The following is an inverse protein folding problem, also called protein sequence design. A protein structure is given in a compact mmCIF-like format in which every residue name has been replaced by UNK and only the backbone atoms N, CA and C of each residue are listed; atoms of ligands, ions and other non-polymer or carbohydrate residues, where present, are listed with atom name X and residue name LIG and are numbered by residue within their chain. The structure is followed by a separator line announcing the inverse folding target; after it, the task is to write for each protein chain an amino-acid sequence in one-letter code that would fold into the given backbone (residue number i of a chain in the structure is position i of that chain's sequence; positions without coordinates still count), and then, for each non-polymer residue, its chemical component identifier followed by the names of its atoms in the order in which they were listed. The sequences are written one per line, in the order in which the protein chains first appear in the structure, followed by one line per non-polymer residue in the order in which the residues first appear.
data_IF_914107387509
#
_entry.id   IF_914107387509
#
_cell.length_a   1.000
_cell.length_b   1.000
_cell.length_c   1.000
_cell.angle_alpha   90.00
_cell.angle_beta   90.00
_cell.angle_gamma   90.00
#
_symmetry.space_group_name_H-M   'P 1'
#
loop_
_entity.id
_entity.type
_entity.pdbx_description
1 polymer ?
#
# COMPACT_ATOMS: atom_id res chain seq x y z
N UNK A 1 6.69 0.28 8.53
CA UNK A 1 7.47 -0.12 7.34
C UNK A 1 8.16 -1.76 7.36
N UNK A 2 8.95 -2.16 8.06
CA UNK A 2 9.60 -3.83 7.82
C UNK A 2 8.56 -4.88 7.18
N UNK A 3 7.04 -4.30 8.05
CA UNK A 3 6.05 -5.75 7.45
C UNK A 3 5.42 -5.56 6.43
N UNK A 4 5.98 -4.39 5.83
CA UNK A 4 5.37 -4.30 4.50
C UNK A 4 6.48 -4.93 3.29
N UNK A 5 7.62 -5.07 3.83
CA UNK A 5 8.69 -5.53 3.05
C UNK A 5 8.64 -6.54 3.02
N UNK A 6 8.17 -7.36 4.26
CA UNK A 6 8.23 -8.81 4.62
C UNK A 6 6.82 -9.57 3.64
N UNK A 7 5.81 -8.36 3.79
CA UNK A 7 4.75 -8.63 2.51
C UNK A 7 5.14 -8.81 0.90
N UNK A 8 5.69 -7.41 0.83
CA UNK A 8 6.46 -7.77 -0.48
C UNK A 8 7.30 -8.96 -0.79
N UNK A 9 7.89 -9.02 0.38
CA UNK A 9 9.10 -10.36 0.02
C UNK A 9 7.90 -12.08 -0.24
N UNK A 10 6.96 -11.70 0.13
CA UNK A 10 6.17 -13.26 0.31
C UNK A 10 5.25 -13.26 -0.94
N UNK A 11 4.85 -12.03 -1.49
CA UNK A 11 3.80 -11.75 -2.70
C UNK A 11 4.75 -12.00 -3.62
N UNK A 12 5.67 -10.99 -3.81
CA UNK A 12 6.71 -10.90 -5.09
C UNK A 12 7.31 -12.66 -5.61
N UNK A 13 6.67 -13.30 -6.79
CA UNK A 13 7.72 -14.09 -7.52
C UNK A 13 8.71 -13.56 -8.33
N UNK A 14 9.72 -13.32 -7.69
CA UNK A 14 10.45 -12.36 -8.79
C UNK A 14 11.53 -13.66 -9.20
N UNK A 15 10.70 -13.88 -10.26
CA UNK A 15 11.67 -14.70 -10.95
C UNK A 15 12.54 -14.21 -12.44
N UNK A 16 12.78 -12.88 -12.24
CA UNK A 16 13.18 -12.25 -13.60
C UNK A 16 13.24 -10.33 -12.97
N UNK A 17 14.71 -10.14 -13.05
CA UNK A 17 16.03 -10.77 -13.46
C UNK A 17 16.74 -11.06 -12.39
N UNK A 18 16.71 -12.51 -11.93
CA UNK A 18 17.71 -12.88 -11.31
C UNK A 18 17.73 -12.73 -9.44
N UNK A 19 16.44 -11.88 -8.92
CA UNK A 19 16.51 -11.55 -7.38
C UNK A 19 15.34 -12.83 -6.86
N UNK A 20 16.55 -13.84 -6.37
CA UNK A 20 15.09 -14.89 -5.73
C UNK A 20 15.51 -14.57 -3.71
N UNK A 21 14.06 -13.97 -3.67
CA UNK A 21 13.70 -13.99 -2.66
C UNK A 21 13.80 -14.87 -1.66
N UNK A 22 13.84 -15.73 -2.12
CA UNK A 22 13.46 -16.91 -1.09
C UNK A 22 14.36 -16.93 -0.08
N UNK A 23 15.68 -16.78 -0.09
CA UNK A 23 16.66 -16.90 0.73
C UNK A 23 16.94 -15.91 1.80
N UNK A 24 16.58 -14.88 1.23
CA UNK A 24 15.85 -13.50 2.02
C UNK A 24 14.41 -13.75 2.91
N UNK A 25 13.26 -14.48 2.37
CA UNK A 25 12.28 -15.48 3.48
C UNK A 25 12.90 -15.82 4.23
N UNK A 26 13.58 -16.56 3.79
CA UNK A 26 14.38 -17.95 4.85
C UNK A 26 15.21 -17.35 5.97
N UNK A 27 15.80 -16.41 5.94
CA UNK A 27 16.47 -15.44 6.84
C UNK A 27 15.72 -14.64 7.40
N UNK A 28 14.79 -13.96 6.71
CA UNK A 28 13.56 -13.67 8.12
C UNK A 28 12.93 -14.27 8.88
N UNK A 29 12.63 -15.73 8.12
CA UNK A 29 12.07 -16.53 9.45
C UNK A 29 12.75 -17.33 10.34
N UNK A 30 13.93 -17.36 9.94
CA UNK A 30 15.15 -18.50 11.21
C UNK A 30 15.43 -17.05 12.02
N UNK A 31 16.04 -16.19 11.50
CA UNK A 31 16.59 -15.00 12.44
C UNK A 31 15.66 -14.31 13.41
N UNK A 32 14.75 -13.69 12.45
CA UNK A 32 13.24 -12.92 12.97
C UNK A 32 12.30 -13.26 13.18
N UNK A 33 12.16 -14.50 12.95
CA UNK A 33 10.76 -15.12 13.21
C UNK A 33 9.41 -14.18 12.34
N UNK A 34 9.46 -13.98 11.37
CA UNK A 34 8.88 -13.40 10.15
C UNK A 34 8.34 -14.52 9.83
N UNK A 35 7.16 -14.62 9.05
CA UNK A 35 6.14 -15.72 8.52
C UNK A 35 6.53 -15.97 7.07
N UNK A 36 6.54 -17.29 6.37
CA UNK A 36 7.20 -17.56 5.32
C UNK A 36 5.91 -17.88 3.91
N UNK A 37 4.84 -17.30 4.84
CA UNK A 37 3.67 -17.19 4.37
C UNK A 37 2.97 -15.78 3.85
N UNK A 38 2.52 -14.91 3.22
CA UNK A 38 1.88 -13.87 3.05
C UNK A 38 0.32 -13.50 3.81
N UNK A 39 0.69 -12.41 4.27
CA UNK A 39 -0.38 -11.89 5.42
C UNK A 39 -2.08 -11.81 4.59
N UNK A 40 -2.98 -12.01 4.61
CA UNK A 40 -4.14 -11.47 3.96
C UNK A 40 -3.86 -9.86 3.59
N UNK A 41 -3.83 -9.72 2.55
CA UNK A 41 -3.75 -8.35 2.01
C UNK A 41 -4.76 -7.25 2.30
N UNK A 42 -6.10 -7.64 2.13
CA UNK A 42 -7.02 -6.70 3.14
C UNK A 42 -6.82 -6.43 4.49
N UNK A 43 -6.23 -7.63 5.34
CA UNK A 43 -6.61 -7.33 6.79
C UNK A 43 -5.57 -5.99 6.83
N UNK A 44 -4.27 -6.47 6.43
CA UNK A 44 -2.69 -6.26 6.27
C UNK A 44 -2.78 -4.50 5.63
N UNK A 45 -3.49 -3.93 4.90
CA UNK A 45 -4.36 -2.88 4.19
C UNK A 45 -4.62 -2.10 5.28
N UNK A 46 -5.84 -2.69 6.07
CA UNK A 46 -6.47 -1.88 6.80
C UNK A 46 -5.66 -1.66 8.20
N UNK A 47 -4.92 -2.44 9.05
CA UNK A 47 -4.15 -2.76 9.57
C UNK A 47 -3.08 -0.90 9.64
N UNK A 48 -2.36 -1.66 8.33
CA UNK A 48 -1.26 -0.56 7.68
C UNK A 48 -2.19 1.16 7.63
N UNK A 49 -3.17 1.39 6.93
CA UNK A 49 -4.01 2.66 6.65
C UNK A 49 -4.23 2.77 8.01
N UNK A 50 -4.95 1.96 9.25
CA UNK A 50 -5.02 2.58 10.72
C UNK A 50 -4.10 3.30 11.18
N UNK A 51 -2.84 2.35 11.03
CA UNK A 51 -1.79 3.28 11.99
C UNK A 51 -1.45 4.35 11.02
N UNK A 52 -1.32 4.43 9.71
CA UNK A 52 -0.70 5.82 9.40
C UNK A 52 -1.88 6.75 9.21
N UNK A 53 -3.33 6.84 9.96
CA UNK A 53 -4.18 7.97 10.54
C UNK A 53 -4.14 7.97 11.32
N UNK A 54 -3.37 6.77 12.69
CA UNK A 54 -2.89 7.49 14.14
C UNK A 54 -2.00 7.90 14.19
N UNK A 55 -0.63 7.87 13.30
CA UNK A 55 0.21 8.76 13.03
C UNK A 55 0.44 9.14 11.46
N UNK A 56 0.39 9.89 11.35
CA UNK A 56 0.61 10.56 9.51
C UNK A 56 1.89 10.48 9.65
N UNK A 57 2.85 10.16 9.23
CA UNK A 57 4.22 10.38 8.85
C UNK A 57 5.18 9.97 7.25
N UNK A 58 5.42 10.48 7.32
CA UNK A 58 6.45 10.29 5.56
C UNK A 58 6.70 8.43 5.28
N UNK A 59 7.19 7.90 6.45
CA UNK A 59 7.30 6.11 6.30
C UNK A 59 5.88 5.29 5.71
N UNK A 60 4.99 6.26 6.44
CA UNK A 60 3.50 5.48 6.78
C UNK A 60 3.10 5.73 4.93
N UNK A 61 3.19 6.90 4.47
CA UNK A 61 2.90 7.74 2.94
C UNK A 61 3.69 6.33 2.32
N UNK A 62 5.13 6.15 2.11
CA UNK A 62 5.61 5.48 1.89
C UNK A 62 5.55 3.90 1.56
N UNK A 63 5.17 3.22 3.02
CA UNK A 63 4.46 2.33 2.88
C UNK A 63 3.15 1.60 2.04
N UNK A 64 2.60 2.65 2.77
CA UNK A 64 1.00 2.52 1.73
C UNK A 64 1.45 2.68 0.31
N UNK A 65 2.28 3.50 -0.58
CA UNK A 65 2.42 3.98 -1.76
C UNK A 65 2.99 2.37 -2.62
N UNK A 66 3.96 2.09 -1.58
CA UNK A 66 4.68 0.47 -2.00
C UNK A 66 3.91 -0.50 -1.79
N UNK A 67 2.67 -0.58 -1.03
CA UNK A 67 2.27 -1.38 -0.81
C UNK A 67 1.27 -1.89 -2.08
N UNK A 68 0.88 -0.81 -2.38
CA UNK A 68 -0.67 -0.58 -3.27
C UNK A 68 -0.19 -0.77 -4.57
N UNK A 69 1.36 -0.19 -5.09
CA UNK A 69 1.97 -0.62 -5.92
C UNK A 69 2.11 -2.18 -6.41
N UNK A 70 2.27 -2.89 -5.45
CA UNK A 70 2.59 -4.02 -5.65
C UNK A 70 1.29 -4.92 -5.58
N UNK A 71 0.27 -4.18 -5.78
CA UNK A 71 -1.45 -5.12 -5.69
C UNK A 71 -2.27 -4.79 -6.98
N UNK A 72 -2.90 -5.42 -7.45
CA UNK A 72 -3.36 -5.01 -8.91
C UNK A 72 -4.41 -3.40 -8.63
N UNK A 73 -4.56 -3.12 -9.40
CA UNK A 73 -5.52 -1.15 -9.59
C UNK A 73 -6.49 -2.19 -9.49
N UNK A 74 -7.84 -2.72 -9.59
CA UNK A 74 -8.87 -3.11 -9.34
C UNK A 74 -9.03 -3.13 -8.20
N UNK A 75 -7.78 -4.10 -7.43
CA UNK A 75 -7.67 -3.84 -5.73
C UNK A 75 -7.37 -2.44 -5.25
N UNK A 76 -6.52 -2.22 -5.47
CA UNK A 76 -6.19 -0.98 -4.83
C UNK A 76 -7.20 0.35 -5.19
N UNK A 77 -7.78 0.45 -6.05
CA UNK A 77 -8.99 0.98 -6.54
C UNK A 77 -10.51 0.57 -5.33
N UNK A 78 -10.70 -0.53 -5.23
CA UNK A 78 -11.45 -1.21 -4.52
C UNK A 78 -11.60 -0.57 -3.03
N UNK A 79 -10.23 -0.89 -2.53
CA UNK A 79 -10.14 -0.54 -1.15
C UNK A 79 -9.80 1.04 -1.05
N UNK A 80 -9.30 2.15 -1.89
CA UNK A 80 -9.64 3.46 -2.03
C UNK A 80 -11.14 3.80 -2.06
N UNK A 81 -11.94 3.58 -2.41
CA UNK A 81 -13.55 3.86 -2.53
C UNK A 81 -14.29 3.22 -0.95
N UNK A 82 -14.18 1.85 -0.86
CA UNK A 82 -15.09 1.04 0.77
C UNK A 82 -13.56 1.25 1.63
N UNK A 83 -12.51 1.98 1.39
CA UNK A 83 -11.99 2.00 3.04
C UNK A 83 -11.44 3.53 3.01
N UNK A 84 -10.95 4.20 2.10
CA UNK A 84 -10.06 5.13 2.11
C UNK A 84 -11.15 6.69 1.79
N UNK A 85 -11.67 6.57 0.72
CA UNK A 85 -12.38 7.85 1.13
C UNK A 85 -13.72 7.80 1.89
N UNK A 86 -14.39 7.15 2.39
CA UNK A 86 -15.49 7.16 3.69
C UNK A 86 -14.58 7.76 4.58
N UNK A 87 -13.66 7.09 5.33
CA UNK A 87 -12.70 7.72 6.22
C UNK A 87 -12.35 9.07 6.12
N UNK A 88 -11.34 9.35 5.20
CA UNK A 88 -11.36 10.72 4.86
C UNK A 88 -12.04 11.69 5.06
N UNK A 89 -13.87 10.96 4.48
CA UNK A 89 -14.26 11.80 4.93
C UNK A 89 -14.96 12.53 6.31
N UNK A 90 -15.27 11.46 6.93
CA UNK A 90 -15.78 11.53 8.40
C UNK A 90 -14.30 12.32 9.20
N UNK A 91 -13.08 12.13 8.93
CA UNK A 91 -12.53 13.16 9.68
C UNK A 91 -12.32 14.52 8.85
N UNK A 92 -13.02 14.74 8.08
CA UNK A 92 -12.67 16.52 7.68
C UNK A 92 -14.02 16.60 8.25
N UNK A 93 -14.63 16.22 8.75
CA UNK A 93 -15.58 17.12 9.60
C UNK A 93 -15.66 17.40 11.21
N UNK A 94 -14.35 16.80 11.21
CA UNK A 94 -13.98 16.49 13.00
C UNK A 94 -12.84 17.45 13.46
N UNK A 95 -11.96 17.70 12.28
CA UNK A 95 -10.77 18.29 12.60
C UNK A 95 -10.34 19.21 11.83
N UNK A 96 -9.87 20.31 11.77
CA UNK A 96 -9.66 21.33 10.82
C UNK A 96 -8.01 21.07 10.90
N UNK A 97 -7.22 20.69 11.46
CA UNK A 97 -5.65 20.52 11.63
C UNK A 97 -5.04 19.47 10.75
N UNK A 98 -5.61 18.69 10.22
CA UNK A 98 -4.33 17.71 9.28
C UNK A 98 -4.56 18.17 8.00
N UNK A 99 -4.80 19.24 7.76
CA UNK A 99 -5.41 19.21 5.97
C UNK A 99 -4.10 19.24 5.12
N UNK A 100 -3.06 19.93 5.30
CA UNK A 100 -1.98 19.31 4.36
C UNK A 100 -1.82 17.60 4.03
N UNK A 101 -1.82 16.63 4.77
CA UNK A 101 -1.45 15.05 5.25
C UNK A 101 -2.80 14.21 4.09
N UNK A 102 -4.27 14.88 4.71
CA UNK A 102 -4.99 14.13 3.69
C UNK A 102 -4.82 15.02 2.46
N UNK A 103 -4.23 16.56 2.18
CA UNK A 103 -4.41 17.04 0.97
C UNK A 103 -3.54 15.78 0.19
N UNK A 104 -2.29 16.14 0.87
CA UNK A 104 -1.23 14.65 0.31
C UNK A 104 -1.70 13.38 -0.58
N UNK A 105 -2.78 12.90 0.51
CA UNK A 105 -3.04 11.33 0.35
C UNK A 105 -3.89 11.88 -1.07
N UNK A 106 -4.72 12.48 -0.48
CA UNK A 106 -5.44 13.26 -2.17
C UNK A 106 -4.93 13.41 -3.18
N UNK A 107 -3.56 14.19 -3.62
CA UNK A 107 -2.80 14.30 -4.60
C UNK A 107 -2.49 13.22 -4.95
N UNK A 108 -1.67 12.56 -4.04
CA UNK A 108 -1.40 11.14 -4.39
C UNK A 108 -2.13 10.02 -5.03
N UNK A 109 -3.51 10.06 -4.56
CA UNK A 109 -4.92 9.33 -4.76
C UNK A 109 -5.22 9.82 -6.27
N UNK A 110 -5.41 10.75 -6.70
CA UNK A 110 -5.51 11.74 -8.06
C UNK A 110 -3.91 11.17 -8.83
N UNK A 111 -2.67 11.10 -8.42
CA UNK A 111 -1.92 10.65 -9.59
C UNK A 111 -1.87 9.10 -9.76
N UNK A 112 -2.47 8.27 -9.15
CA UNK A 112 -2.71 7.00 -8.98
C UNK A 112 -3.84 7.06 -9.86
N UNK A 113 -4.86 7.20 -10.06
CA UNK A 113 -5.52 7.48 -10.83
C UNK A 113 -5.29 7.60 -12.42
N UNK A 114 -4.51 9.03 -12.55
CA UNK A 114 -4.29 9.61 -13.75
C UNK A 114 -3.05 8.88 -14.58
N UNK A 115 -1.97 8.35 -13.60
CA UNK A 115 -1.43 7.70 -14.31
C UNK A 115 -1.48 6.35 -14.96
N UNK A 116 -3.21 5.97 -14.48
CA UNK A 116 -3.67 4.73 -15.04
C UNK A 116 -5.04 5.24 -15.99
N UNK A 117 -5.41 6.16 -16.05
CA UNK A 117 -5.93 6.63 -17.08
C UNK A 117 -5.44 6.95 -18.42
N UNK A 118 -4.06 7.09 -18.46
CA UNK A 118 -2.96 7.14 -19.57
C UNK A 118 -2.94 5.58 -19.79
N UNK A 119 -2.63 4.69 -18.54
CA UNK A 119 -1.72 3.70 -18.99
C UNK A 119 -3.23 2.17 -20.16
N UNK A 120 -4.14 2.78 -19.53
CA UNK A 120 -5.72 2.03 -19.81
C UNK A 120 -5.86 2.59 -21.53
N UNK A 121 -5.15 3.53 -22.02
CA UNK A 121 -5.31 3.88 -23.45
C UNK A 121 -4.40 3.91 -23.83
N UNK A 122 -3.07 3.30 -23.64
CA UNK A 122 -1.90 3.21 -24.22
C UNK A 122 -2.16 1.72 -24.46
N UNK A 123 -2.79 0.76 -23.64
CA UNK A 123 -3.38 -0.61 -23.68
C UNK A 123 -4.53 -0.98 -24.74
N UNK A 124 -4.94 0.10 -25.63
CA UNK A 124 -6.23 0.23 -26.12
C UNK A 124 -6.13 0.45 -27.78
N UNK A 125 -4.81 1.32 -27.80
CA UNK A 125 -4.23 1.26 -28.87
C UNK A 125 -3.21 0.71 -29.84
#
# INVERSE_FOLDING_TARGET
MVKVLIQLVNIKTCNLPGYNLLLLRELLSKYYRYPNEPWNSDQFFKELFTDYLKNPARPGDFGLLVFCKNNTCKWVCDKIEKLVKPTLASISVQTKTDTEHINSMRSWLKSIIEDEGVAEVVKRA
#
